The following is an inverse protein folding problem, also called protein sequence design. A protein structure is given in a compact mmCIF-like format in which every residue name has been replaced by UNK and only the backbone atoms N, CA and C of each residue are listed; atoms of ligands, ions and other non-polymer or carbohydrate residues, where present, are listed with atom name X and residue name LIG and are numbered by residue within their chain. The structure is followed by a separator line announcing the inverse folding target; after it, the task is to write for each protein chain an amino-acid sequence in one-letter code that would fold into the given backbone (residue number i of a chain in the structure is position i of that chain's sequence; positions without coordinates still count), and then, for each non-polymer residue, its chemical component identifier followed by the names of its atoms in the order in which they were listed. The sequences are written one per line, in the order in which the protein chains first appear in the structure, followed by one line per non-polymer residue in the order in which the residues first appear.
data_IF_440220646371
#
_entry.id   IF_440220646371
#
_cell.length_a   1.000
_cell.length_b   1.000
_cell.length_c   1.000
_cell.angle_alpha   90.00
_cell.angle_beta   90.00
_cell.angle_gamma   90.00
#
_symmetry.space_group_name_H-M   'P 1'
#
loop_
_entity.id
_entity.type
_entity.pdbx_description
1 polymer ?
#
# COMPACT_ATOMS: atom_id res chain seq x y z
N UNK A 1 -24.00 -19.21 2.56
CA UNK A 1 -24.84 -20.39 2.88
C UNK A 1 -24.81 -20.93 4.49
N UNK A 2 -23.52 -21.21 4.54
CA UNK A 2 -23.71 -21.54 6.02
C UNK A 2 -24.52 -21.30 6.68
N UNK A 3 -24.01 -19.83 7.30
CA UNK A 3 -24.33 -18.47 8.32
C UNK A 3 -25.88 -18.36 7.97
N UNK A 4 -26.49 -18.57 6.85
CA UNK A 4 -27.83 -18.07 6.73
C UNK A 4 -28.88 -19.28 6.81
N UNK A 5 -28.29 -20.80 6.55
CA UNK A 5 -28.67 -21.96 7.08
C UNK A 5 -28.41 -22.18 8.69
N UNK A 6 -27.54 -21.32 9.43
CA UNK A 6 -27.38 -21.56 10.67
C UNK A 6 -26.50 -23.08 10.80
N UNK A 7 -25.54 -23.36 9.69
CA UNK A 7 -24.62 -24.47 9.76
C UNK A 7 -23.45 -23.53 10.01
N UNK A 8 -22.16 -24.76 10.18
CA UNK A 8 -20.77 -24.52 10.76
C UNK A 8 -20.32 -23.33 9.30
N UNK A 9 -19.88 -22.38 9.98
CA UNK A 9 -19.30 -21.96 9.03
C UNK A 9 -17.89 -22.37 8.56
N UNK A 10 -17.10 -22.61 7.30
CA UNK A 10 -16.10 -23.19 6.75
C UNK A 10 -14.91 -22.62 6.87
N UNK A 11 -14.07 -22.92 7.63
CA UNK A 11 -12.38 -21.55 7.84
C UNK A 11 -12.52 -20.16 6.25
N UNK A 12 -11.70 -19.68 6.51
CA UNK A 12 -11.90 -19.32 5.16
C UNK A 12 -10.57 -20.10 4.60
N UNK A 13 -10.33 -20.02 3.23
CA UNK A 13 -9.33 -20.91 2.45
C UNK A 13 -8.74 -20.01 3.07
N UNK A 14 -7.15 -20.27 2.65
CA UNK A 14 -5.72 -19.68 2.84
C UNK A 14 -5.68 -18.72 1.35
N UNK A 15 -4.70 -18.21 1.81
CA UNK A 15 -4.21 -16.97 1.00
C UNK A 15 -3.56 -17.97 0.03
N UNK A 16 -4.18 -18.35 -1.40
CA UNK A 16 -3.11 -18.92 -2.60
C UNK A 16 -1.87 -18.37 -2.69
N UNK A 17 -0.57 -19.69 -3.17
CA UNK A 17 0.52 -19.08 -3.50
C UNK A 17 0.28 -18.63 -4.73
N UNK A 18 1.34 -17.63 -5.27
CA UNK A 18 1.28 -17.55 -6.61
C UNK A 18 1.07 -18.61 -7.13
N UNK A 19 0.32 -18.65 -8.56
CA UNK A 19 0.72 -19.88 -8.97
C UNK A 19 1.80 -19.93 -9.73
N UNK A 20 3.06 -20.71 -9.27
CA UNK A 20 4.53 -20.40 -10.23
C UNK A 20 4.24 -21.16 -11.23
N UNK A 21 4.80 -20.30 -12.74
CA UNK A 21 5.03 -20.77 -13.73
C UNK A 21 5.18 -22.29 -14.09
N UNK A 22 4.79 -22.78 -15.44
CA UNK A 22 4.42 -23.94 -16.06
C UNK A 22 5.89 -24.91 -15.29
N UNK A 23 5.57 -25.60 -14.05
CA UNK A 23 6.47 -26.78 -13.75
C UNK A 23 5.90 -26.73 -11.89
N UNK A 24 5.19 -25.61 -11.29
CA UNK A 24 4.91 -26.12 -10.30
C UNK A 24 3.80 -27.28 -9.96
N UNK A 25 3.61 -28.18 -9.34
CA UNK A 25 2.77 -29.28 -8.80
C UNK A 25 1.57 -28.23 -7.90
N UNK A 26 0.62 -28.10 -8.68
CA UNK A 26 -0.23 -28.07 -7.87
C UNK A 26 -0.63 -29.43 -6.49
N UNK A 27 -1.11 -28.00 -5.39
CA UNK A 27 -0.90 -29.25 -3.82
C UNK A 27 -1.85 -29.69 -3.48
N UNK A 28 -1.33 -31.19 -3.60
CA UNK A 28 -2.84 -31.99 -3.57
C UNK A 28 -3.40 -31.73 -2.36
N UNK A 29 -3.22 -31.05 -1.52
CA UNK A 29 -4.12 -30.95 -0.44
C UNK A 29 -4.78 -29.77 -0.49
N UNK A 30 -4.89 -29.05 -1.16
CA UNK A 30 -5.50 -27.25 -1.48
C UNK A 30 -7.13 -27.91 -1.55
N UNK A 31 -7.75 -26.70 0.49
CA UNK A 31 -9.08 -26.97 0.15
C UNK A 31 -9.55 -26.71 -1.43
N UNK A 32 -10.54 -27.93 -1.77
CA UNK A 32 -11.43 -27.53 -3.16
C UNK A 32 -12.28 -26.80 -2.75
N UNK A 33 -13.03 -25.92 -3.20
CA UNK A 33 -13.78 -24.82 -2.80
C UNK A 33 -15.16 -25.83 -3.25
N UNK A 34 -16.24 -26.16 -2.22
CA UNK A 34 -17.47 -26.83 -2.48
C UNK A 34 -17.93 -25.86 -3.59
N UNK A 35 -18.42 -26.06 -4.63
CA UNK A 35 -18.94 -25.72 -5.61
C UNK A 35 -20.38 -25.39 -5.05
N UNK A 36 -20.81 -24.10 -4.94
CA UNK A 36 -22.11 -23.30 -4.68
C UNK A 36 -22.97 -23.48 -6.01
N UNK A 37 -23.63 -24.07 -6.07
CA UNK A 37 -24.81 -23.94 -7.25
C UNK A 37 -25.19 -22.65 -7.24
N UNK A 38 -26.00 -22.21 -8.60
CA UNK A 38 -26.65 -20.59 -8.71
C UNK A 38 -27.69 -20.65 -7.87
N UNK A 39 -28.83 -21.35 -7.65
CA UNK A 39 -29.61 -20.85 -6.52
C UNK A 39 -29.45 -20.65 -5.21
N UNK A 40 -28.07 -21.46 -4.69
CA UNK A 40 -27.36 -21.17 -3.87
C UNK A 40 -26.70 -19.66 -4.01
N UNK A 41 -26.03 -19.39 -5.04
CA UNK A 41 -25.43 -18.05 -5.23
C UNK A 41 -26.49 -16.70 -4.91
N UNK A 42 -27.21 -17.22 -5.64
CA UNK A 42 -28.76 -16.13 -5.76
C UNK A 42 -29.27 -15.82 -4.11
N UNK A 43 -29.51 -17.03 -3.60
CA UNK A 43 -29.78 -17.27 -2.15
C UNK A 43 -29.29 -16.60 -1.10
N UNK A 44 -27.63 -16.43 -1.28
CA UNK A 44 -26.64 -15.43 -0.66
C UNK A 44 -26.57 -14.23 -1.41
N UNK A 45 -27.14 -13.89 -2.59
CA UNK A 45 -26.93 -12.72 -2.75
C UNK A 45 -28.18 -11.98 -2.74
N UNK A 46 -28.98 -12.73 -2.50
CA UNK A 46 -30.45 -11.77 -1.98
C UNK A 46 -30.46 -11.54 -0.96
N UNK A 47 -29.65 -12.25 0.56
CA UNK A 47 -29.61 -12.28 1.56
C UNK A 47 -28.63 -11.07 2.21
N UNK A 48 -27.63 -10.96 0.91
CA UNK A 48 -26.43 -9.61 1.29
C UNK A 48 -27.19 -8.24 0.96
N UNK A 49 -28.18 -8.31 -0.12
CA UNK A 49 -29.07 -7.03 -0.07
C UNK A 49 -29.74 -6.88 0.65
N UNK A 50 -30.59 -7.88 1.56
CA UNK A 50 -31.66 -7.45 2.52
C UNK A 50 -30.59 -7.29 4.11
N UNK A 51 -29.53 -7.37 4.09
CA UNK A 51 -28.66 -6.81 5.13
C UNK A 51 -27.77 -5.53 4.80
N UNK A 52 -27.97 -5.02 3.90
CA UNK A 52 -27.50 -3.54 3.47
C UNK A 52 -28.17 -2.27 3.88
N UNK A 53 -29.98 -3.21 3.92
CA UNK A 53 -30.85 -2.21 4.47
C UNK A 53 -30.60 -1.64 5.82
N UNK A 54 -30.36 -3.00 6.61
CA UNK A 54 -29.81 -2.62 8.26
C UNK A 54 -28.79 -2.04 8.06
N UNK A 55 -27.97 -1.56 7.39
CA UNK A 55 -26.62 -0.87 7.64
C UNK A 55 -27.28 0.62 7.97
N UNK A 56 -26.42 1.48 8.69
CA UNK A 56 -26.68 3.05 8.98
C UNK A 56 -26.78 3.59 8.11
N UNK A 57 -25.97 3.06 6.91
CA UNK A 57 -26.50 4.00 4.97
C UNK A 57 -26.30 3.12 4.41
N UNK A 58 -27.69 2.87 3.89
CA UNK A 58 -27.71 1.23 2.70
C UNK A 58 -27.38 1.78 1.10
N UNK A 59 -27.27 2.76 1.09
CA UNK A 59 -27.01 3.33 -0.39
C UNK A 59 -25.33 3.36 -0.33
N UNK A 60 -25.16 3.57 0.83
CA UNK A 60 -23.25 3.52 0.57
C UNK A 60 -22.62 2.04 1.08
N UNK A 61 -23.39 1.66 1.59
CA UNK A 61 -23.34 -0.12 1.48
C UNK A 61 -23.64 -0.64 0.73
N UNK A 62 -24.23 -0.78 -0.49
CA UNK A 62 -24.38 -0.67 -1.57
C UNK A 62 -23.53 -0.65 -2.63
N UNK A 63 -23.04 0.20 -2.66
CA UNK A 63 -21.42 1.09 -3.31
C UNK A 63 -20.73 0.40 -3.06
N UNK A 64 -20.11 0.15 -1.58
CA UNK A 64 -19.52 -0.42 -1.60
C UNK A 64 -19.22 -2.27 -1.57
N UNK A 65 -20.01 -2.83 -1.70
CA UNK A 65 -20.21 -4.42 -1.81
C UNK A 65 -20.20 -4.05 -3.72
N UNK A 66 -20.63 -3.06 -4.63
CA UNK A 66 -20.62 -2.83 -5.93
C UNK A 66 -19.12 -2.43 -6.73
N UNK A 67 -18.46 -1.64 -5.66
CA UNK A 67 -17.35 -1.40 -6.13
C UNK A 67 -16.00 -2.34 -5.60
N UNK A 68 -16.38 -3.22 -4.48
CA UNK A 68 -15.38 -4.46 -4.32
C UNK A 68 -15.61 -5.41 -5.22
N UNK A 69 -16.91 -5.90 -5.90
CA UNK A 69 -16.92 -6.67 -6.91
C UNK A 69 -16.68 -5.96 -8.27
N UNK A 70 -16.88 -4.77 -8.58
CA UNK A 70 -16.00 -4.41 -9.61
C UNK A 70 -14.37 -4.36 -9.38
N UNK A 71 -14.06 -4.19 -8.67
CA UNK A 71 -12.38 -4.59 -7.83
C UNK A 71 -11.85 -5.48 -8.47
N UNK A 72 -12.90 -6.41 -7.79
CA UNK A 72 -12.09 -7.71 -8.34
C UNK A 72 -11.94 -8.42 -9.81
N UNK A 73 -13.21 -7.86 -10.52
CA UNK A 73 -13.20 -7.83 -12.24
C UNK A 73 -11.86 -7.23 -12.16
N UNK A 74 -12.14 -5.98 -12.02
CA UNK A 74 -10.73 -5.15 -12.83
C UNK A 74 -9.07 -5.51 -12.60
N UNK A 75 -9.24 -6.75 -11.08
CA UNK A 75 -8.09 -7.01 -10.45
C UNK A 75 -8.04 -8.73 -11.35
N UNK A 76 -8.86 -8.97 -11.66
CA UNK A 76 -8.51 -9.91 -13.01
C UNK A 76 -8.04 -10.07 -14.36
N UNK A 77 -8.72 -8.82 -14.90
CA UNK A 77 -8.39 -7.90 -16.25
C UNK A 77 -6.74 -7.68 -15.93
N UNK A 78 -6.82 -6.76 -14.92
CA UNK A 78 -4.97 -6.26 -14.96
C UNK A 78 -4.18 -7.96 -15.13
N UNK A 79 -4.14 -9.10 -14.31
CA UNK A 79 -3.92 -10.01 -14.35
C UNK A 79 -3.90 -10.80 -15.32
N UNK A 80 -4.99 -10.67 -16.14
CA UNK A 80 -5.09 -11.37 -17.64
C UNK A 80 -3.97 -10.66 -18.53
N UNK A 81 -4.13 -9.01 -18.83
CA UNK A 81 -3.20 -8.13 -19.56
C UNK A 81 -1.41 -7.91 -18.97
N UNK A 82 -1.70 -8.16 -17.94
CA UNK A 82 -0.38 -8.05 -17.66
C UNK A 82 0.49 -6.59 -17.60
N UNK A 83 1.77 -6.28 -17.10
CA UNK A 83 2.31 -4.77 -17.33
C UNK A 83 3.08 -5.41 -17.66
N UNK A 84 3.54 -4.81 -19.30
CA UNK A 84 4.44 -4.77 -20.17
C UNK A 84 6.18 -5.12 -19.06
N UNK A 85 7.03 -6.01 -19.64
CA UNK A 85 8.22 -6.37 -18.89
C UNK A 85 9.16 -6.97 -19.75
N UNK A 86 10.23 -6.30 -19.86
CA UNK A 86 11.58 -6.51 -20.82
C UNK A 86 12.44 -7.65 -19.37
N UNK A 87 12.28 -8.72 -19.42
CA UNK A 87 13.14 -10.01 -18.98
C UNK A 87 14.57 -9.56 -19.07
N UNK A 88 14.82 -9.76 -20.48
CA UNK A 88 16.54 -9.39 -20.43
C UNK A 88 16.86 -7.81 -19.97
N UNK A 89 16.01 -6.96 -19.81
CA UNK A 89 16.59 -5.56 -19.13
C UNK A 89 17.20 -5.66 -17.75
N UNK A 90 15.74 -6.48 -17.26
CA UNK A 90 15.49 -7.09 -15.83
C UNK A 90 16.93 -7.83 -15.50
N UNK A 91 17.66 -8.91 -16.82
CA UNK A 91 18.73 -9.80 -15.91
C UNK A 91 19.30 -8.25 -15.88
N UNK A 92 19.67 -7.33 -17.15
CA UNK A 92 20.80 -6.42 -17.27
C UNK A 92 21.23 -5.36 -15.87
N UNK A 93 20.10 -5.16 -15.72
CA UNK A 93 20.10 -4.19 -14.40
C UNK A 93 20.63 -5.40 -12.92
N UNK A 94 20.23 -6.40 -12.81
CA UNK A 94 20.17 -7.41 -12.06
C UNK A 94 22.07 -7.86 -12.26
N UNK A 95 22.62 -7.93 -13.32
CA UNK A 95 24.38 -7.86 -13.50
C UNK A 95 24.89 -6.70 -12.68
N UNK A 96 24.21 -5.53 -13.39
CA UNK A 96 24.73 -4.03 -13.51
C UNK A 96 25.03 -4.39 -11.51
N UNK A 97 23.82 -4.27 -10.83
CA UNK A 97 23.55 -3.97 -9.52
C UNK A 97 24.46 -4.97 -8.28
N UNK A 98 24.58 -6.47 -8.51
CA UNK A 98 24.40 -7.81 -8.03
C UNK A 98 25.96 -7.83 -8.40
N UNK A 99 26.37 -7.99 -9.61
CA UNK A 99 27.65 -8.58 -9.71
C UNK A 99 26.59 -10.01 -11.20
N UNK A 100 27.80 -10.96 -10.54
CA UNK A 100 27.64 -12.41 -11.40
C UNK A 100 27.37 -13.45 -10.74
N UNK A 101 26.50 -14.41 -10.47
CA UNK A 101 25.95 -15.58 -9.87
C UNK A 101 27.01 -16.27 -9.48
N UNK A 102 27.48 -17.20 -8.61
CA UNK A 102 28.39 -18.10 -8.43
C UNK A 102 27.71 -19.27 -8.42
N UNK A 103 27.73 -19.91 -9.77
CA UNK A 103 26.85 -21.51 -9.74
C UNK A 103 25.91 -21.48 -10.02
N UNK A 104 25.05 -20.24 -10.22
CA UNK A 104 23.62 -20.25 -10.66
C UNK A 104 22.87 -20.14 -9.77
N UNK A 105 23.04 -20.48 -8.28
CA UNK A 105 22.62 -20.04 -7.38
C UNK A 105 22.78 -19.59 -5.55
N UNK A 106 23.68 -19.14 -6.20
CA UNK A 106 24.56 -18.23 -4.99
C UNK A 106 24.75 -16.76 -4.65
N UNK A 107 25.03 -16.82 -3.57
CA UNK A 107 25.11 -15.59 -3.30
C UNK A 107 25.88 -14.71 -4.46
N UNK A 108 25.20 -13.06 -4.94
CA UNK A 108 25.95 -12.30 -5.96
C UNK A 108 26.95 -11.88 -5.41
N UNK A 109 28.06 -11.49 -6.53
CA UNK A 109 29.30 -11.51 -6.23
C UNK A 109 29.67 -10.28 -5.43
N UNK A 110 28.46 -9.06 -6.02
CA UNK A 110 28.53 -7.75 -4.73
C UNK A 110 28.44 -8.34 -3.94
N UNK A 111 27.60 -8.93 -3.18
CA UNK A 111 26.94 -8.87 -2.02
C UNK A 111 28.09 -9.64 -0.96
N UNK A 112 28.98 -10.50 -1.50
CA UNK A 112 30.01 -11.17 -0.80
C UNK A 112 31.12 -10.57 -0.51
N UNK A 113 31.34 -9.41 -1.63
CA UNK A 113 32.01 -8.53 -1.58
C UNK A 113 32.01 -7.63 -0.50
N UNK A 114 30.80 -7.05 -0.73
CA UNK A 114 30.38 -6.00 0.72
C UNK A 114 30.35 -6.61 2.10
N UNK A 115 29.99 -7.71 2.31
CA UNK A 115 30.27 -8.80 3.17
C UNK A 115 31.62 -8.86 3.41
N UNK A 116 32.58 -9.18 2.77
CA UNK A 116 33.95 -8.64 3.11
C UNK A 116 34.22 -7.56 3.83
N UNK A 117 34.05 -6.50 2.97
CA UNK A 117 34.22 -4.82 3.83
C UNK A 117 33.75 -4.75 5.07
N UNK A 118 32.21 -5.27 5.45
CA UNK A 118 31.65 -5.02 6.54
C UNK A 118 32.46 -5.67 7.68
N UNK A 119 32.65 -7.26 7.38
CA UNK A 119 33.32 -7.89 8.02
C UNK A 119 35.06 -7.28 8.23
N UNK A 120 35.67 -6.82 7.40
CA UNK A 120 37.05 -6.29 7.97
C UNK A 120 36.49 -5.02 8.33
N UNK A 121 35.94 -4.36 8.05
CA UNK A 121 35.76 -3.31 9.23
C UNK A 121 35.95 -3.13 10.14
N UNK A 122 34.88 -4.34 10.75
CA UNK A 122 35.11 -4.44 12.23
C UNK A 122 35.92 -5.42 12.56
N UNK A 123 36.95 -6.23 11.78
CA UNK A 123 38.18 -6.84 12.14
C UNK A 123 38.00 -8.49 12.75
N UNK A 124 36.26 -9.02 12.39
CA UNK A 124 35.99 -10.12 12.24
C UNK A 124 34.83 -10.62 11.67
N UNK A 125 34.46 -11.56 11.09
CA UNK A 125 33.27 -11.78 10.47
C UNK A 125 31.72 -11.01 10.67
N UNK A 126 31.16 -10.85 10.08
CA UNK A 126 29.90 -10.83 10.50
C UNK A 126 28.82 -10.66 9.15
N UNK A 127 27.90 -11.08 9.31
CA UNK A 127 26.76 -11.49 8.98
C UNK A 127 25.75 -10.43 8.52
N UNK A 128 25.67 -9.22 7.19
CA UNK A 128 25.40 -8.20 7.72
C UNK A 128 23.79 -8.13 6.94
N UNK A 129 22.97 -9.90 6.21
CA UNK A 129 21.52 -9.48 6.67
C UNK A 129 21.07 -10.28 7.86
N UNK A 130 21.72 -10.59 8.90
CA UNK A 130 21.16 -11.01 10.06
C UNK A 130 20.99 -9.06 11.11
N UNK A 131 20.20 -8.84 11.60
CA UNK A 131 20.12 -7.45 12.19
C UNK A 131 20.67 -7.56 13.48
N UNK A 132 20.63 -9.02 14.18
CA UNK A 132 20.85 -9.43 15.67
C UNK A 132 22.73 -9.23 15.56
N UNK A 133 22.84 -9.34 14.23
CA UNK A 133 24.41 -9.88 14.12
C UNK A 133 25.19 -8.32 14.14
N UNK A 134 24.56 -7.35 12.83
CA UNK A 134 25.29 -6.28 13.23
C UNK A 134 25.00 -5.52 14.34
N UNK A 135 24.27 -5.55 15.35
CA UNK A 135 24.06 -5.28 16.72
C UNK A 135 24.87 -5.50 17.34
N UNK A 136 25.02 -6.79 17.71
CA UNK A 136 26.54 -6.86 18.17
C UNK A 136 27.78 -6.75 17.81
N UNK A 137 27.80 -6.46 16.77
CA UNK A 137 28.97 -5.89 15.85
C UNK A 137 29.70 -4.93 16.47
N UNK A 138 28.68 -3.88 16.46
CA UNK A 138 28.28 -2.64 16.73
C UNK A 138 28.97 -2.27 18.47
N UNK A 139 28.32 -3.01 19.38
CA UNK A 139 28.21 -3.18 20.31
C UNK A 139 29.53 -3.72 20.98
N UNK A 140 30.39 -4.84 20.14
CA UNK A 140 31.65 -5.25 20.17
C UNK A 140 32.99 -3.85 19.92
N UNK A 141 32.33 -3.03 19.13
CA UNK A 141 32.90 -1.86 19.03
C UNK A 141 33.03 -0.16 19.80
N UNK A 142 31.93 -0.93 20.78
CA UNK A 142 31.70 0.07 21.48
C UNK A 142 30.49 1.05 21.46
N UNK A 143 29.72 0.93 20.03
CA UNK A 143 28.90 1.77 19.50
C UNK A 143 27.31 1.07 20.19
N UNK A 144 26.66 1.48 20.99
CA UNK A 144 24.82 1.14 21.20
C UNK A 144 24.26 1.59 20.04
N UNK A 145 24.26 0.39 19.76
CA UNK A 145 22.76 0.76 18.38
C UNK A 145 21.66 -0.24 18.90
N UNK A 146 20.18 0.47 19.20
CA UNK A 146 19.34 -0.64 19.08
C UNK A 146 18.34 -0.70 17.81
N UNK A 147 18.81 -0.29 16.77
CA UNK A 147 17.90 -0.89 15.28
C UNK A 147 18.82 -0.76 14.35
N UNK A 148 19.17 -1.69 13.26
CA UNK A 148 19.99 -1.67 12.19
C UNK A 148 19.25 -0.76 10.81
N UNK A 149 18.39 0.57 11.42
CA UNK A 149 17.66 1.23 10.15
C UNK A 149 18.66 2.28 9.92
N UNK A 150 18.31 2.96 9.03
CA UNK A 150 19.14 3.60 7.75
C UNK A 150 19.53 4.71 8.78
N UNK A 151 18.33 5.52 9.22
CA UNK A 151 18.98 6.87 9.98
C UNK A 151 19.47 6.75 11.10
N UNK A 152 19.20 5.31 11.98
CA UNK A 152 20.21 5.52 13.06
C UNK A 152 21.88 4.97 12.42
N UNK A 153 21.67 3.74 11.50
CA UNK A 153 23.18 3.04 11.44
C UNK A 153 23.98 4.61 10.93
N UNK A 154 23.10 5.50 9.59
CA UNK A 154 24.00 6.87 9.09
C UNK A 154 24.42 7.87 9.87
N UNK A 155 24.26 8.15 11.10
CA UNK A 155 24.53 8.80 12.41
C UNK A 155 25.71 8.21 12.86
N UNK A 156 26.26 7.40 12.75
CA UNK A 156 27.90 6.71 13.03
C UNK A 156 28.83 7.21 12.20
N UNK A 157 29.79 7.80 12.91
CA UNK A 157 31.01 7.87 12.11
C UNK A 157 31.77 6.26 12.25
N UNK A 158 31.39 5.06 11.39
CA UNK A 158 32.33 4.04 11.22
C UNK A 158 32.39 3.42 9.96
N UNK A 159 33.49 2.75 9.84
CA UNK A 159 33.95 2.13 8.49
C UNK A 159 33.21 1.18 7.35
N UNK A 160 32.41 0.78 9.03
CA UNK A 160 31.34 -0.34 8.35
C UNK A 160 30.12 -0.15 8.05
N UNK A 161 30.02 1.16 7.79
CA UNK A 161 28.24 2.00 8.35
C UNK A 161 27.83 2.10 6.72
N UNK A 162 28.93 2.56 5.58
CA UNK A 162 28.78 3.10 3.83
C UNK A 162 28.43 1.16 3.06
N UNK A 163 29.43 0.54 3.63
CA UNK A 163 29.22 -0.86 3.02
C UNK A 163 27.81 -1.58 3.77
N UNK A 164 27.66 -1.70 4.79
CA UNK A 164 26.15 -2.19 5.21
C UNK A 164 25.61 -1.35 5.01
N UNK A 165 25.11 -0.15 4.96
CA UNK A 165 23.83 0.50 3.87
C UNK A 165 23.76 -0.40 2.74
N UNK A 166 24.81 -0.35 2.37
CA UNK A 166 24.79 -0.58 0.39
C UNK A 166 24.40 -1.81 0.49
N UNK A 167 25.24 -2.99 1.39
CA UNK A 167 24.82 -4.39 1.38
C UNK A 167 23.10 -4.46 1.52
N UNK A 168 22.56 -3.67 2.77
CA UNK A 168 21.00 -3.84 2.85
C UNK A 168 20.37 -3.20 1.54
N UNK A 169 20.51 -2.34 0.98
CA UNK A 169 20.02 -1.78 -0.40
C UNK A 169 19.98 -2.97 -1.15
N UNK A 170 21.19 -3.56 -1.71
CA UNK A 170 21.22 -4.49 -2.85
C UNK A 170 20.36 -5.50 -2.45
N UNK A 171 20.86 -6.03 -1.29
CA UNK A 171 20.36 -7.95 -0.61
C UNK A 171 18.39 -7.71 -0.80
N UNK A 172 18.11 -6.53 -0.35
CA UNK A 172 16.89 -6.34 -0.37
C UNK A 172 16.16 -6.38 -2.15
N UNK A 173 16.94 -6.23 -3.16
CA UNK A 173 16.65 -5.77 -4.43
C UNK A 173 16.61 -7.08 -4.66
N UNK A 174 17.69 -8.24 -4.09
CA UNK A 174 17.83 -9.67 -4.78
C UNK A 174 17.12 -10.48 -3.95
N UNK A 175 16.33 -10.25 -3.05
CA UNK A 175 15.33 -11.07 -2.05
C UNK A 175 14.07 -10.77 -3.05
N UNK A 176 13.76 -9.72 -3.38
CA UNK A 176 12.53 -9.54 -3.51
C UNK A 176 12.06 -9.35 -5.00
N UNK A 177 13.76 -8.87 -5.81
CA UNK A 177 13.02 -8.68 -7.54
C UNK A 177 14.23 -9.43 -8.11
N UNK A 178 14.76 -10.07 -7.33
CA UNK A 178 15.99 -10.71 -8.19
C UNK A 178 15.92 -11.88 -9.18
N UNK A 179 16.51 -12.56 -9.53
CA UNK A 179 16.32 -13.55 -10.63
C UNK A 179 14.85 -14.58 -10.62
N UNK A 180 14.80 -15.11 -9.17
CA UNK A 180 13.71 -15.92 -8.60
C UNK A 180 12.37 -15.37 -9.28
N UNK A 181 12.63 -14.17 -8.55
CA UNK A 181 11.13 -13.09 -8.63
C UNK A 181 10.96 -13.25 -10.12
N UNK A 182 12.08 -12.63 -11.10
CA UNK A 182 11.71 -12.93 -12.28
C UNK A 182 10.54 -13.79 -12.78
N UNK A 183 11.53 -15.46 -12.65
CA UNK A 183 10.95 -16.38 -13.49
C UNK A 183 9.50 -16.72 -12.77
N UNK A 184 9.07 -16.21 -11.33
CA UNK A 184 7.96 -16.62 -10.47
C UNK A 184 6.23 -15.68 -11.46
N UNK A 185 7.33 -14.23 -11.46
CA UNK A 185 6.55 -13.57 -12.13
C UNK A 185 6.12 -13.04 -13.33
N UNK A 186 7.30 -13.21 -13.90
CA UNK A 186 7.04 -12.66 -15.39
C UNK A 186 7.12 -13.96 -16.50
N UNK A 187 6.05 -13.42 -17.50
CA UNK A 187 5.96 -15.11 -18.38
C UNK A 187 5.51 -13.89 -19.94
N UNK A 188 5.38 -14.72 -20.88
CA UNK A 188 5.23 -13.77 -22.08
C UNK A 188 5.26 -12.49 -22.58
N UNK A 189 6.78 -11.98 -22.10
CA UNK A 189 7.09 -10.51 -22.25
C UNK A 189 5.77 -9.69 -20.84
N UNK A 190 5.30 -10.00 -20.00
CA UNK A 190 4.28 -9.44 -19.26
C UNK A 190 4.53 -9.93 -17.53
N UNK A 191 4.89 -8.89 -16.52
CA UNK A 191 4.49 -9.06 -15.29
C UNK A 191 2.95 -9.24 -14.97
N UNK A 192 2.77 -10.51 -14.12
CA UNK A 192 1.11 -10.59 -13.99
C UNK A 192 0.96 -11.03 -12.56
N UNK A 193 0.88 -10.33 -11.75
CA UNK A 193 0.56 -10.14 -10.33
C UNK A 193 -0.21 -10.63 -9.81
N UNK A 194 -0.76 -11.28 -9.13
CA UNK A 194 -2.14 -12.14 -8.55
C UNK A 194 -2.40 -10.89 -7.55
N UNK A 195 -3.83 -9.96 -7.93
CA UNK A 195 -4.41 -8.85 -6.46
C UNK A 195 -5.15 -9.81 -6.24
N UNK A 196 -5.38 -9.21 -4.55
CA UNK A 196 -6.15 -10.00 -3.69
C UNK A 196 -6.94 -8.74 -3.06
N UNK A 197 -7.83 -8.44 -4.27
CA UNK A 197 -9.44 -7.44 -3.71
C UNK A 197 -9.54 -7.57 -1.88
N UNK A 198 -9.66 -6.04 -1.43
CA UNK A 198 -10.01 -6.09 -0.04
C UNK A 198 -9.03 -7.26 1.14
N UNK A 199 -7.75 -7.78 0.51
CA UNK A 199 -6.75 -8.45 0.90
C UNK A 199 -6.39 -7.86 2.60
N UNK A 200 -6.35 -6.81 2.62
CA UNK A 200 -6.15 -6.20 4.22
C UNK A 200 -7.31 -5.37 5.01
N UNK A 201 -7.34 -5.61 6.27
CA UNK A 201 -8.22 -4.68 6.50
C UNK A 201 -9.04 -3.52 6.56
N UNK A 202 -8.08 -2.71 6.12
CA UNK A 202 -8.64 -1.20 5.67
C UNK A 202 -9.14 -1.16 4.34
N UNK A 203 -8.64 -2.83 3.40
CA UNK A 203 -9.69 -2.68 2.10
C UNK A 203 -8.58 -2.28 0.98
N UNK A 204 -7.36 -2.22 1.52
CA UNK A 204 -6.27 -1.94 0.72
C UNK A 204 -6.20 -3.52 -0.05
N UNK A 205 -5.41 -3.36 -1.41
CA UNK A 205 -5.37 -4.64 -2.05
C UNK A 205 -4.20 -5.30 -1.44
N UNK A 206 -4.07 -6.15 -1.71
CA UNK A 206 -2.55 -7.07 -1.57
C UNK A 206 -2.39 -8.14 -2.54
N UNK A 207 -1.06 -8.44 -3.10
CA UNK A 207 -0.35 -9.40 -3.92
C UNK A 207 -0.05 -10.84 -3.07
N UNK A 208 -0.33 -12.06 -4.09
CA UNK A 208 0.50 -13.18 -3.09
C UNK A 208 1.92 -12.72 -3.69
N UNK A 209 2.24 -13.32 -2.39
CA UNK A 209 4.26 -13.19 -2.56
C UNK A 209 4.70 -12.19 -2.32
N UNK A 210 3.90 -11.01 -1.61
CA UNK A 210 4.59 -10.16 -0.62
C UNK A 210 6.24 -9.40 -0.82
N UNK A 211 5.52 -7.84 -1.78
CA UNK A 211 6.40 -7.19 -2.40
C UNK A 211 6.58 -7.15 -3.81
N UNK A 212 5.84 -8.30 -4.40
CA UNK A 212 5.76 -8.29 -6.42
C UNK A 212 5.22 -6.74 -6.58
N UNK A 213 4.71 -5.75 -6.17
CA UNK A 213 4.19 -4.42 -6.63
C UNK A 213 4.96 -3.15 -6.03
N UNK A 214 5.89 -3.54 -5.35
CA UNK A 214 6.56 -2.41 -5.14
C UNK A 214 8.10 -2.15 -5.95
N UNK A 215 7.42 -2.20 -6.84
CA UNK A 215 8.92 -1.89 -8.21
C UNK A 215 9.60 -0.98 -7.59
N UNK A 216 11.01 -1.14 -7.25
CA UNK A 216 12.06 -0.27 -7.11
C UNK A 216 12.40 0.54 -8.22
N UNK A 217 12.60 1.69 -8.01
CA UNK A 217 13.02 2.68 -8.83
C UNK A 217 13.85 2.47 -9.93
N UNK A 218 15.21 1.31 -9.51
CA UNK A 218 16.13 0.81 -10.36
C UNK A 218 15.49 -0.58 -11.59
N UNK A 219 14.86 -0.65 -10.83
CA UNK A 219 14.47 -2.32 -12.01
C UNK A 219 12.52 -1.70 -12.33
N UNK A 220 12.49 -0.50 -12.19
CA UNK A 220 11.11 0.28 -13.15
C UNK A 220 11.90 0.20 -14.92
N UNK A 221 13.19 0.68 -14.90
CA UNK A 221 13.59 0.40 -16.36
C UNK A 221 13.42 -1.34 -17.11
N UNK A 222 12.98 -1.82 -16.64
CA UNK A 222 12.50 -3.56 -17.35
C UNK A 222 11.15 -3.04 -17.41
N UNK A 223 10.18 -1.87 -17.06
CA UNK A 223 8.88 -1.81 -17.47
C UNK A 223 9.10 -1.13 -18.66
N UNK A 224 8.81 -1.53 -20.09
CA UNK A 224 8.83 -0.99 -20.94
C UNK A 224 7.75 -0.91 -21.78
N UNK A 225 6.76 0.15 -22.59
CA UNK A 225 6.07 -0.29 -23.59
C UNK A 225 6.12 -0.87 -24.83
N UNK A 226 4.99 -1.55 -25.09
CA UNK A 226 5.16 -2.17 -26.22
C UNK A 226 5.51 -1.58 -27.65
N UNK A 227 6.06 -1.71 -29.16
CA UNK A 227 6.42 -1.06 -29.93
C UNK A 227 5.31 -0.14 -30.46
N UNK A 228 5.24 1.79 -30.79
CA UNK A 228 3.99 1.64 -30.83
C UNK A 228 2.61 2.14 -29.84
N UNK A 229 3.48 1.74 -28.76
CA UNK A 229 2.83 2.16 -27.42
C UNK A 229 3.18 2.77 -26.20
N UNK A 230 2.29 3.43 -25.20
CA UNK A 230 3.26 4.68 -24.03
C UNK A 230 2.08 4.00 -22.72
N UNK A 231 2.68 4.10 -21.85
CA UNK A 231 2.52 3.79 -20.38
C UNK A 231 1.72 5.16 -19.86
N UNK A 232 0.96 5.83 -19.72
CA UNK A 232 0.48 6.32 -19.06
C UNK A 232 0.28 5.87 -17.60
N UNK A 233 1.06 6.27 -16.73
CA UNK A 233 1.01 6.54 -15.28
C UNK A 233 0.73 7.65 -14.47
N UNK A 234 -0.30 7.18 -13.51
CA UNK A 234 -1.18 8.11 -12.69
C UNK A 234 -0.79 8.03 -11.21
N UNK A 235 -0.58 9.23 -10.81
CA UNK A 235 -0.44 8.94 -9.58
C UNK A 235 -1.30 10.11 -8.25
N UNK A 236 -2.05 10.02 -7.86
CA UNK A 236 -3.38 10.92 -6.63
C UNK A 236 -2.11 11.47 -5.79
N UNK A 237 -2.26 12.86 -6.24
CA UNK A 237 -1.68 13.58 -5.05
C UNK A 237 -2.40 13.60 -3.64
N UNK A 238 -1.28 13.42 -3.06
CA UNK A 238 -2.20 13.74 -0.78
C UNK A 238 -3.62 12.79 -0.91
N UNK A 239 -3.64 12.02 -1.27
CA UNK A 239 -4.89 11.22 -1.55
C UNK A 239 -5.03 11.06 0.01
N UNK A 240 -4.70 11.07 0.78
CA UNK A 240 -5.25 10.46 2.37
C UNK A 240 -5.07 11.79 3.24
N UNK A 241 -5.09 12.86 3.24
CA UNK A 241 -5.08 14.32 3.27
C UNK A 241 -6.08 15.15 2.81
N UNK A 242 -6.46 14.70 1.21
CA UNK A 242 -7.99 15.05 0.66
C UNK A 242 -9.01 13.96 1.44
N UNK A 243 -8.97 12.83 1.23
CA UNK A 243 -10.11 11.95 1.87
C UNK A 243 -10.35 12.09 3.20
N UNK A 244 -9.36 12.57 4.44
CA UNK A 244 -9.70 13.37 5.31
C UNK A 244 -10.51 14.44 5.30
N UNK A 245 -10.06 14.99 4.44
CA UNK A 245 -11.13 16.56 4.28
C UNK A 245 -12.46 16.08 3.63
N UNK A 246 -12.57 15.36 2.79
CA UNK A 246 -13.97 14.82 2.35
C UNK A 246 -15.14 14.11 3.43
N UNK A 247 -14.24 13.09 4.12
CA UNK A 247 -15.26 12.51 5.37
C UNK A 247 -15.28 13.41 6.63
N UNK A 248 -14.53 13.95 6.95
CA UNK A 248 -14.64 15.04 8.26
C UNK A 248 -15.72 16.30 7.74
N UNK A 249 -15.69 16.56 6.62
CA UNK A 249 -16.74 17.69 6.29
C UNK A 249 -16.30 19.34 6.76
N UNK A 250 -14.54 19.09 7.25
CA UNK A 250 -14.32 20.73 7.73
C UNK A 250 -13.95 20.97 6.47
N UNK A 251 -14.79 22.61 6.92
CA UNK A 251 -14.92 23.33 5.69
C UNK A 251 -13.47 24.60 5.46
N UNK A 252 -12.65 24.52 6.34
CA UNK A 252 -11.36 24.80 6.04
C UNK A 252 -10.13 24.19 5.61
N UNK A 253 -10.36 22.75 6.19
CA UNK A 253 -9.71 21.47 4.96
C UNK A 253 -10.24 21.47 3.75
N UNK A 254 -11.18 21.22 3.28
CA UNK A 254 -12.20 21.36 2.11
C UNK A 254 -11.85 22.37 1.07
N UNK A 255 -11.54 23.78 1.44
CA UNK A 255 -11.11 24.65 1.06
C UNK A 255 -9.90 24.69 0.56
N UNK A 256 -8.74 24.58 1.55
CA UNK A 256 -7.69 23.69 1.29
C UNK A 256 -7.08 22.73 -0.07
N UNK A 257 -7.89 21.60 0.30
CA UNK A 257 -7.92 20.41 -0.73
C UNK A 257 -8.95 20.81 -2.04
N UNK A 258 -9.21 22.10 -1.87
CA UNK A 258 -9.86 22.44 -3.26
C UNK A 258 -9.23 22.79 -4.47
N UNK A 259 -7.91 23.24 -4.24
CA UNK A 259 -6.84 23.70 -4.69
C UNK A 259 -5.98 22.67 -5.53
N UNK A 260 -6.13 22.55 -6.93
CA UNK A 260 -5.14 22.43 -7.61
C UNK A 260 -3.72 22.23 -7.30
N UNK A 261 -2.91 22.71 -6.10
CA UNK A 261 -1.79 23.64 -5.66
C UNK A 261 -1.20 22.48 -4.94
N UNK A 262 0.24 22.49 -4.29
CA UNK A 262 0.29 21.03 -3.20
C UNK A 262 -0.64 21.77 -2.06
N UNK A 263 -1.31 20.33 -1.65
CA UNK A 263 -2.00 20.82 -0.45
C UNK A 263 -1.21 20.86 1.19
N UNK A 264 -0.15 20.24 0.94
CA UNK A 264 1.08 20.70 2.29
C UNK A 264 1.08 22.19 2.37
N UNK A 265 1.77 22.70 1.09
CA UNK A 265 1.99 23.63 0.85
C UNK A 265 0.69 24.50 1.39
N UNK A 266 -0.41 24.95 0.66
CA UNK A 266 -1.55 25.79 0.94
C UNK A 266 -1.74 24.90 2.39
N UNK A 267 -1.58 24.42 3.44
CA UNK A 267 -2.00 23.87 4.95
C UNK A 267 -0.79 24.75 5.92
N UNK A 268 0.31 24.59 4.68
CA UNK A 268 1.25 25.54 5.65
C UNK A 268 1.72 26.94 5.46
N UNK A 269 0.79 27.59 4.18
CA UNK A 269 1.10 29.31 4.21
C UNK A 269 -0.39 29.32 5.40
N UNK A 270 -1.27 28.42 5.51
CA UNK A 270 -2.23 29.03 6.44
C UNK A 270 -2.32 28.60 8.04
N UNK A 271 -1.44 27.53 8.45
CA UNK A 271 -1.01 27.11 9.44
C UNK A 271 0.55 26.70 10.34
N UNK A 272 1.33 27.14 9.34
CA UNK A 272 3.03 26.53 9.84
C UNK A 272 3.46 27.91 8.93
N UNK A 273 3.11 28.79 8.79
CA UNK A 273 4.31 30.04 8.52
C UNK A 273 4.77 29.28 6.95
N UNK A 274 4.28 28.84 5.84
CA UNK A 274 4.80 28.31 5.08
C UNK A 274 6.21 27.32 5.17
N UNK A 275 6.52 26.88 6.48
CA UNK A 275 7.61 25.66 6.56
C UNK A 275 6.74 24.76 5.80
N UNK A 276 6.31 23.80 4.60
CA UNK A 276 5.53 22.98 4.38
C UNK A 276 6.27 21.22 4.64
N UNK A 277 7.34 21.22 5.21
CA UNK A 277 7.95 20.00 5.85
C UNK A 277 7.17 19.92 7.42
N UNK A 278 7.31 21.17 7.75
CA UNK A 278 5.88 21.25 9.03
C UNK A 278 4.82 20.52 9.16
N UNK A 279 4.06 20.82 7.96
CA UNK A 279 2.62 21.24 7.71
C UNK A 279 2.62 19.58 7.39
N UNK A 280 3.49 19.03 6.80
CA UNK A 280 3.52 17.65 6.29
C UNK A 280 3.45 16.80 6.74
N UNK A 281 4.40 17.21 8.22
CA UNK A 281 4.93 16.35 9.57
C UNK A 281 3.65 16.00 10.55
N UNK A 282 2.88 17.52 10.51
CA UNK A 282 1.88 17.54 11.28
C UNK A 282 0.07 16.82 11.00
N UNK A 283 -0.13 16.91 8.99
CA UNK A 283 -0.97 15.97 9.04
C UNK A 283 -0.88 14.90 8.81
N UNK A 284 0.40 14.13 8.93
CA UNK A 284 0.41 12.70 8.34
C UNK A 284 0.38 12.19 10.21
N UNK A 285 0.95 12.89 11.12
CA UNK A 285 0.45 12.58 12.67
C UNK A 285 -0.46 12.68 13.07
N UNK A 286 -1.50 14.07 12.47
CA UNK A 286 -2.85 14.06 12.54
C UNK A 286 -3.82 12.38 12.08
N UNK A 287 -3.08 12.11 10.63
CA UNK A 287 -3.43 10.96 10.41
C UNK A 287 -3.22 9.58 10.93
N UNK A 288 -1.94 9.34 10.79
CA UNK A 288 -1.46 8.48 11.35
C UNK A 288 -0.80 8.42 12.80
N UNK A 289 -1.51 9.14 14.05
CA UNK A 289 -1.27 9.22 15.56
C UNK A 289 -0.21 9.40 16.20
N UNK A 290 1.02 9.88 15.29
CA UNK A 290 2.21 10.22 15.87
C UNK A 290 1.92 10.81 16.73
N UNK A 291 2.80 11.16 17.95
CA UNK A 291 2.38 12.12 18.99
C UNK A 291 3.59 12.36 19.81
N UNK A 292 4.73 11.91 19.46
CA UNK A 292 6.38 12.02 19.65
C UNK A 292 6.86 13.39 19.53
N UNK A 293 7.31 14.18 20.91
CA UNK A 293 8.01 15.22 20.47
C UNK A 293 7.51 16.52 19.95
N UNK A 294 7.70 17.43 19.05
CA UNK A 294 7.37 18.71 18.80
C UNK A 294 5.82 18.40 18.05
N UNK A 295 5.44 16.90 17.93
CA UNK A 295 4.09 16.34 17.24
C UNK A 295 2.84 16.83 17.86
N UNK A 296 2.63 17.17 19.25
CA UNK A 296 1.73 17.51 20.42
C UNK A 296 1.65 19.19 19.80
N UNK A 297 2.60 20.03 19.56
CA UNK A 297 2.48 21.46 19.06
C UNK A 297 1.71 21.45 18.00
N UNK A 298 2.19 20.87 16.64
CA UNK A 298 1.50 20.65 15.55
C UNK A 298 -0.15 19.96 15.26
N UNK A 299 0.04 19.16 16.56
CA UNK A 299 -1.15 18.78 16.67
C UNK A 299 -2.72 19.94 17.08
N UNK A 300 -1.86 20.35 18.55
CA UNK A 300 -3.30 21.55 18.78
C UNK A 300 -3.01 22.72 17.36
N UNK A 301 -2.15 23.38 16.94
CA UNK A 301 -2.25 24.15 15.43
C UNK A 301 -2.90 23.45 14.73
N UNK A 302 -3.11 22.54 14.14
CA UNK A 302 -4.06 21.76 13.45
C UNK A 302 -5.92 20.92 14.14
N UNK A 303 -5.91 21.24 15.50
CA UNK A 303 -6.82 20.75 15.88
C UNK A 303 -7.51 22.18 16.11
N UNK A 304 -6.88 23.57 16.66
CA UNK A 304 -7.39 24.97 16.38
C UNK A 304 -8.17 25.03 14.48
N UNK A 305 -7.26 24.80 13.60
CA UNK A 305 -7.22 25.23 12.61
C UNK A 305 -8.84 24.34 11.24
N UNK A 306 -8.60 23.06 11.50
CA UNK A 306 -9.19 21.89 11.26
C UNK A 306 -9.72 21.06 12.25
N UNK A 307 -10.73 21.84 13.04
CA UNK A 307 -11.20 21.68 14.23
C UNK A 307 -12.02 19.96 14.17
N UNK A 308 -12.79 20.01 12.69
CA UNK A 308 -13.76 18.77 12.53
C UNK A 308 -12.96 17.54 11.79
N UNK A 309 -11.68 18.06 11.56
CA UNK A 309 -11.06 17.14 10.80
C UNK A 309 -9.99 16.29 11.60
N UNK A 310 -9.71 17.01 12.63
CA UNK A 310 -8.92 16.20 13.82
C UNK A 310 -10.00 15.61 14.39
N UNK A 311 -11.35 15.95 14.62
CA UNK A 311 -12.11 15.37 15.64
C UNK A 311 -12.98 14.03 15.02
N UNK A 312 -12.90 13.95 13.85
CA UNK A 312 -13.24 12.77 12.69
C UNK A 312 -12.29 11.66 13.56
N UNK A 313 -11.00 11.98 12.99
CA UNK A 313 -9.64 10.90 13.68
C UNK A 313 -9.72 10.16 15.03
N UNK A 314 -9.77 11.89 16.01
CA UNK A 314 -10.21 11.24 17.45
C UNK A 314 -11.10 10.35 17.85
N UNK A 315 -12.15 10.74 17.06
CA UNK A 315 -13.47 9.63 17.72
C UNK A 315 -13.13 8.80 16.87
N UNK A 316 -12.59 8.26 15.77
CA UNK A 316 -11.83 6.79 15.35
C UNK A 316 -11.07 6.29 16.69
N UNK A 317 -10.22 7.07 17.03
CA UNK A 317 -9.20 6.26 17.79
C UNK A 317 -10.14 6.32 19.62
N UNK A 318 -10.89 6.93 19.70
CA UNK A 318 -11.55 6.87 20.78
C UNK A 318 -12.69 5.69 21.11
N UNK A 319 -13.40 5.72 19.65
CA UNK A 319 -13.95 4.30 19.46
C UNK A 319 -13.48 3.21 19.73
N UNK A 320 -12.32 2.94 18.71
CA UNK A 320 -11.46 2.20 18.84
C UNK A 320 -10.45 1.57 20.35
N UNK A 321 -10.31 2.45 20.96
CA UNK A 321 -10.30 2.25 22.44
C UNK A 321 -11.02 1.75 23.24
N UNK A 322 -12.46 1.99 23.38
CA UNK A 322 -13.37 1.76 23.68
C UNK A 322 -14.21 0.24 23.16
N UNK A 323 -13.74 -0.42 22.27
CA UNK A 323 -13.91 -1.59 21.54
C UNK A 323 -15.37 -1.51 20.59
N UNK A 324 -15.53 -0.21 20.43
CA UNK A 324 -16.75 0.26 19.70
C UNK A 324 -16.30 -0.26 18.24
N UNK A 325 -17.52 -0.74 17.25
CA UNK A 325 -17.35 -0.66 15.61
C UNK A 325 -17.05 0.75 14.71
N UNK A 326 -15.71 0.62 14.39
CA UNK A 326 -15.39 1.86 13.57
C UNK A 326 -15.16 1.36 11.88
N UNK A 327 -16.09 2.23 11.41
CA UNK A 327 -16.59 1.84 10.31
C UNK A 327 -15.92 2.93 9.25
N UNK A 328 -15.21 2.79 7.84
CA UNK A 328 -15.18 4.06 6.84
C UNK A 328 -16.47 4.44 6.51
N UNK A 329 -15.92 5.99 5.30
CA UNK A 329 -17.11 6.02 4.78
C UNK A 329 -17.93 5.57 4.12
N UNK A 330 -17.78 4.66 3.15
CA UNK A 330 -18.80 3.34 2.72
C UNK A 330 -19.24 2.38 4.15
N UNK A 331 -18.54 2.05 4.98
CA UNK A 331 -19.37 1.44 6.10
C UNK A 331 -18.57 0.06 6.04
N UNK A 332 -17.41 0.17 5.24
CA UNK A 332 -16.43 -0.92 5.53
C UNK A 332 -16.47 -1.49 6.80
N UNK A 333 -16.06 -2.12 7.79
CA UNK A 333 -16.48 -2.39 9.39
C UNK A 333 -14.86 -2.58 9.53
N UNK A 334 -14.04 -2.05 10.59
CA UNK A 334 -12.94 -2.83 11.32
C UNK A 334 -13.81 -3.63 12.19
N UNK A 335 -12.56 -5.19 11.78
CA UNK A 335 -12.74 -6.13 12.64
C UNK A 335 -12.05 -5.78 14.36
N UNK A 336 -13.44 -6.29 15.15
CA UNK A 336 -13.57 -6.15 16.66
C UNK A 336 -11.76 -6.50 16.99
N UNK A 337 -11.81 -6.24 18.19
CA UNK A 337 -10.14 -6.80 18.80
C UNK A 337 -10.19 -8.41 19.08
N UNK A 338 -9.89 -9.17 18.29
CA UNK A 338 -9.79 -10.84 18.75
C UNK A 338 -8.02 -10.92 18.96
N UNK A 339 -8.09 -11.58 20.34
CA UNK A 339 -7.23 -11.79 21.06
C UNK A 339 -6.06 -12.41 20.15
N UNK A 340 -4.54 -12.17 20.79
CA UNK A 340 -3.35 -11.88 20.52
C UNK A 340 -3.19 -12.81 19.42
N UNK A 341 -2.48 -13.24 18.17
CA UNK A 341 -2.26 -14.77 17.93
C UNK A 341 -3.08 -14.79 15.86
N UNK A 342 -3.60 -13.27 15.42
CA UNK A 342 -3.91 -13.74 13.84
C UNK A 342 -3.33 -12.16 13.78
N UNK A 343 -2.18 -13.00 12.90
CA UNK A 343 -1.66 -11.74 12.44
C UNK A 343 -2.32 -10.97 11.07
N UNK A 344 -2.59 -9.75 11.41
CA UNK A 344 -2.91 -9.15 10.13
C UNK A 344 -2.01 -7.83 10.01
N UNK A 345 -0.68 -7.97 10.42
CA UNK A 345 0.12 -7.41 9.86
C UNK A 345 -0.55 -6.61 7.87
N UNK A 346 -0.41 -6.06 8.24
CA UNK A 346 -0.74 -4.59 6.89
C UNK A 346 0.49 -4.71 6.26
N UNK A 347 0.51 -6.07 5.54
CA UNK A 347 1.91 -5.91 4.05
C UNK A 347 1.94 -4.24 3.26
N UNK A 348 2.29 -3.62 3.65
CA UNK A 348 2.49 -2.48 3.08
C UNK A 348 2.66 -1.12 3.90
N UNK A 349 3.39 -1.09 5.05
CA UNK A 349 4.05 0.16 5.99
C UNK A 349 5.36 0.61 5.65
N UNK A 350 5.45 1.65 4.42
CA UNK A 350 6.25 2.35 4.51
C UNK A 350 7.31 2.49 6.07
N UNK A 351 7.76 1.76 6.61
CA UNK A 351 9.44 2.41 7.71
C UNK A 351 7.94 3.09 8.87
N UNK A 352 6.96 2.95 8.96
CA UNK A 352 6.38 2.96 10.60
C UNK A 352 6.55 2.19 11.53
N UNK A 353 7.51 2.71 12.41
CA UNK A 353 8.15 2.62 13.72
C UNK A 353 7.07 1.34 14.40
N UNK A 354 7.18 0.26 15.12
CA UNK A 354 6.98 0.09 16.33
C UNK A 354 8.03 0.60 17.14
N UNK A 355 7.33 1.94 18.00
CA UNK A 355 7.81 2.17 19.53
C UNK A 355 7.17 1.01 20.14
N UNK A 356 8.32 -0.24 20.75
CA UNK A 356 8.31 -0.70 21.54
C UNK A 356 9.05 -0.05 22.66
N UNK A 357 8.00 0.42 23.84
CA UNK A 357 9.51 1.07 25.00
C UNK A 357 9.84 -0.29 25.75
N UNK A 358 11.14 0.17 25.35
CA UNK A 358 12.00 -0.89 26.32
C UNK A 358 11.11 -0.64 27.86
N UNK A 359 10.69 -0.89 29.17
CA UNK A 359 10.88 -0.13 30.50
C UNK A 359 10.16 0.72 30.97
N UNK A 360 8.61 0.20 32.02
CA UNK A 360 7.57 0.35 32.13
C UNK A 360 6.65 -0.58 33.07
N UNK A 361 6.47 -1.05 34.15
CA UNK A 361 5.28 -1.85 34.18
C UNK A 361 3.94 -0.72 34.09
N UNK A 362 3.37 -0.88 32.96
CA UNK A 362 1.68 0.09 33.24
C UNK A 362 1.16 -1.24 32.35
N UNK A 363 0.10 -1.80 33.04
CA UNK A 363 -1.00 -2.84 32.55
C UNK A 363 -1.29 -2.78 31.23
N UNK A 364 -0.95 -4.49 30.73
CA UNK A 364 -1.22 -4.67 30.17
C UNK A 364 -2.52 -4.57 28.62
N UNK A 365 -3.84 -4.12 29.96
CA UNK A 365 -5.15 -3.79 28.96
C UNK A 365 -4.94 -2.45 28.54
N UNK A 366 -3.88 -1.71 28.99
CA UNK A 366 -4.20 0.06 28.63
C UNK A 366 -2.98 0.14 27.71
N UNK A 367 -1.99 -0.83 27.55
CA UNK A 367 -1.02 -0.09 26.07
C UNK A 367 -2.35 -1.56 24.93
N UNK A 368 -2.88 -2.25 24.91
CA UNK A 368 -3.65 -2.77 24.04
C UNK A 368 -4.85 -1.88 23.05
N UNK A 369 -5.17 -0.98 24.17
CA UNK A 369 -6.51 -0.15 23.89
C UNK A 369 -5.74 1.29 23.36
N UNK A 370 -4.50 1.55 23.37
CA UNK A 370 -4.41 2.76 22.79
C UNK A 370 -3.22 2.22 21.67
N UNK A 371 -3.31 0.77 21.59
CA UNK A 371 -2.73 0.75 20.14
C UNK A 371 -3.74 0.60 19.34
N UNK A 372 -5.12 0.31 19.91
CA UNK A 372 -6.28 -0.16 18.77
C UNK A 372 -6.99 1.52 18.53
N UNK A 373 -6.37 2.26 19.20
CA UNK A 373 -6.71 3.80 19.17
C UNK A 373 -6.23 3.87 17.54
N UNK A 374 -4.94 4.24 17.55
CA UNK A 374 -4.18 4.39 16.49
C UNK A 374 -4.26 3.58 15.24
N UNK A 375 -4.92 2.45 15.45
CA UNK A 375 -4.75 1.11 14.39
C UNK A 375 -6.15 1.64 13.45
N UNK A 376 -7.65 2.20 14.56
CA UNK A 376 -8.26 2.35 14.36
C UNK A 376 -8.83 4.06 13.61
N UNK A 377 -7.74 5.44 14.48
CA UNK A 377 -7.30 6.06 13.63
C UNK A 377 -6.90 6.54 12.06
N UNK A 378 -5.91 5.93 12.25
CA UNK A 378 -5.26 5.59 10.40
C UNK A 378 -6.47 4.62 9.69
N UNK A 379 -7.35 3.55 10.07
CA UNK A 379 -8.50 3.23 9.47
C UNK A 379 -9.72 4.03 8.86
N UNK A 380 -10.02 4.98 9.67
CA UNK A 380 -11.05 5.53 9.30
C UNK A 380 -10.65 6.13 7.28
N UNK A 381 -9.59 6.69 7.74
CA UNK A 381 -8.78 7.76 6.63
C UNK A 381 -8.59 6.38 5.93
N UNK A 382 -7.54 5.66 6.15
CA UNK A 382 -6.97 4.78 4.70
C UNK A 382 -8.17 3.64 4.02
N UNK A 383 -9.36 3.53 4.93
CA UNK A 383 -10.33 2.45 4.39
C UNK A 383 -10.97 3.12 3.79
N UNK A 384 -11.54 4.22 4.02
CA UNK A 384 -11.70 5.21 3.05
C UNK A 384 -11.42 5.82 2.07
N UNK A 385 -10.22 5.83 1.64
CA UNK A 385 -9.46 6.06 0.31
C UNK A 385 -9.01 4.80 -0.35
N UNK A 386 -9.20 3.71 0.03
CA UNK A 386 -9.44 2.35 -0.84
C UNK A 386 -10.93 2.47 -1.23
N UNK A 387 -11.99 2.64 -0.29
CA UNK A 387 -13.14 3.06 -1.01
C UNK A 387 -13.25 3.85 -2.14
N UNK A 388 -12.51 4.54 -2.01
CA UNK A 388 -12.66 5.42 -3.27
C UNK A 388 -12.41 5.54 -4.31
N UNK A 389 -10.58 4.51 -4.29
CA UNK A 389 -9.81 4.23 -5.32
C UNK A 389 -10.54 2.55 -5.69
N UNK A 390 -11.57 2.38 -5.06
CA UNK A 390 -12.41 1.16 -5.91
C UNK A 390 -13.34 1.76 -6.98
N UNK A 391 -14.00 3.00 -6.57
CA UNK A 391 -14.48 3.63 -7.58
C UNK A 391 -13.72 4.23 -8.72
N UNK A 392 -13.01 4.94 -8.28
CA UNK A 392 -11.91 5.60 -9.63
C UNK A 392 -11.65 4.23 -10.28
N UNK A 393 -11.17 3.11 -9.80
CA UNK A 393 -10.88 1.60 -10.81
C UNK A 393 -12.04 1.49 -11.69
N UNK A 394 -13.33 1.22 -10.89
CA UNK A 394 -14.51 1.32 -11.53
C UNK A 394 -14.80 2.19 -12.99
N UNK A 395 -14.93 3.36 -12.13
CA UNK A 395 -14.87 4.28 -13.60
C UNK A 395 -14.08 4.49 -14.89
N UNK A 396 -12.82 4.40 -14.36
CA UNK A 396 -11.43 3.83 -15.11
C UNK A 396 -11.82 2.52 -16.33
N UNK A 397 -11.95 2.00 -15.56
CA UNK A 397 -12.39 0.75 -16.52
C UNK A 397 -13.59 1.27 -17.63
N UNK A 398 -14.49 1.64 -17.32
CA UNK A 398 -15.69 1.88 -17.98
C UNK A 398 -15.44 3.23 -19.02
N UNK A 399 -14.31 3.88 -18.32
CA UNK A 399 -13.54 5.05 -19.33
C UNK A 399 -13.11 4.64 -20.74
N UNK A 400 -12.49 3.65 -19.99
CA UNK A 400 -11.47 2.99 -21.21
C UNK A 400 -11.61 1.90 -22.05
N UNK A 401 -13.15 1.37 -21.88
CA UNK A 401 -13.85 0.57 -22.93
C UNK A 401 -14.45 0.57 -23.66
N UNK A 402 -14.03 1.84 -24.81
CA UNK A 402 -14.21 2.30 -25.83
C UNK A 402 -12.70 2.62 -26.37
N UNK A 403 -11.91 2.10 -25.88
CA UNK A 403 -10.26 2.21 -26.13
C UNK A 403 -9.73 0.89 -26.40
N UNK A 404 -8.77 1.12 -27.11
CA UNK A 404 -7.16 -0.65 -26.98
C UNK A 404 -6.60 -0.27 -26.12
N UNK A 405 -7.17 0.68 -24.81
CA UNK A 405 -6.13 0.93 -23.59
C UNK A 405 -6.31 -0.20 -22.69
N UNK A 406 -5.09 -0.66 -22.44
CA UNK A 406 -5.43 -1.30 -21.17
C UNK A 406 -5.06 -0.87 -19.69
N UNK A 407 -5.99 -0.93 -18.66
CA UNK A 407 -5.41 -0.50 -17.08
C UNK A 407 -4.73 -2.07 -17.06
N UNK A 408 -3.32 -1.74 -16.64
CA UNK A 408 -2.10 -2.75 -16.32
C UNK A 408 -1.33 -2.94 -15.05
N UNK A 409 -1.60 -1.82 -14.05
CA UNK A 409 -0.54 -2.57 -12.95
C UNK A 409 -1.75 -0.98 -12.19
N UNK A 410 -1.76 -1.55 -10.94
CA UNK A 410 -2.40 -0.34 -9.67
C UNK A 410 -1.77 -0.95 -8.22
N UNK A 411 -1.40 0.49 -7.56
CA UNK A 411 -0.84 0.50 -6.10
C UNK A 411 -1.22 1.81 -5.85
N UNK A 412 -2.17 1.20 -5.15
CA UNK A 412 -2.57 2.03 -3.57
C UNK A 412 -3.22 3.16 -3.89
N UNK A 413 -2.71 3.98 -4.43
CA UNK A 413 -2.92 5.48 -5.25
C UNK A 413 -2.64 5.47 -6.86
N UNK A 414 -1.28 4.83 -7.27
CA UNK A 414 -1.00 4.61 -8.73
C UNK A 414 -1.77 3.61 -9.64
N UNK A 415 -2.42 4.44 -10.75
CA UNK A 415 -2.21 3.31 -11.62
C UNK A 415 -1.78 3.53 -12.98
N UNK A 416 -1.55 2.07 -14.13
CA UNK A 416 -0.59 2.42 -15.10
C UNK A 416 -1.50 1.94 -15.96
N UNK A 417 -1.72 3.02 -17.19
CA UNK A 417 -2.72 2.46 -18.27
C UNK A 417 -1.43 2.27 -19.51
N UNK A 418 -1.66 1.08 -20.18
CA UNK A 418 -0.64 0.84 -21.45
C UNK A 418 -1.68 0.98 -22.58
N UNK A 419 -1.73 2.20 -23.51
CA UNK A 419 -2.11 2.36 -24.74
C UNK A 419 -1.38 2.49 -25.83
N UNK A 420 -2.17 2.11 -27.43
CA UNK A 420 -1.26 2.78 -28.29
C UNK A 420 -0.92 4.94 -28.15
N UNK A 421 -0.12 5.16 -28.48
CA UNK A 421 0.89 6.30 -28.62
C UNK A 421 -0.64 7.07 -29.00
N UNK A 422 -1.49 7.04 -30.18
CA UNK A 422 -2.56 8.02 -30.31
C UNK A 422 -3.41 7.90 -29.90
N UNK A 423 -3.78 7.02 -28.66
CA UNK A 423 -4.51 7.28 -27.68
C UNK A 423 -4.52 7.39 -25.79
N UNK A 424 -3.13 8.18 -25.82
CA UNK A 424 -2.31 8.63 -24.83
C UNK A 424 -3.03 9.81 -23.70
N UNK A 425 -3.48 10.45 -24.85
CA UNK A 425 -4.15 11.51 -24.29
C UNK A 425 -5.86 11.41 -24.15
N UNK A 426 -6.68 10.47 -24.59
CA UNK A 426 -7.74 10.16 -24.14
C UNK A 426 -7.82 9.20 -22.90
N UNK A 427 -6.99 8.62 -23.03
CA UNK A 427 -6.18 8.25 -21.36
C UNK A 427 -6.11 8.85 -20.31
N UNK A 428 -5.09 9.95 -20.83
CA UNK A 428 -5.18 10.95 -19.68
C UNK A 428 -6.13 11.75 -19.15
N UNK A 429 -7.32 11.99 -19.80
CA UNK A 429 -8.38 12.44 -19.94
C UNK A 429 -9.33 11.46 -19.21
N UNK A 430 -8.93 10.15 -19.33
CA UNK A 430 -10.23 9.43 -18.61
C UNK A 430 -9.80 9.06 -17.31
N UNK A 431 -8.23 9.16 -17.28
CA UNK A 431 -8.16 9.11 -15.49
C UNK A 431 -8.87 10.37 -14.47
N UNK A 432 -8.42 11.64 -14.89
CA UNK A 432 -9.13 12.99 -14.78
C UNK A 432 -10.38 12.63 -14.35
N UNK A 433 -11.16 11.89 -15.44
CA UNK A 433 -12.71 12.20 -15.70
C UNK A 433 -13.37 10.78 -14.43
N UNK A 434 -12.50 9.94 -14.22
CA UNK A 434 -12.81 8.69 -13.33
C UNK A 434 -12.71 9.65 -11.97
N UNK A 435 -11.27 10.23 -11.55
CA UNK A 435 -11.29 10.73 -10.54
C UNK A 435 -12.80 11.99 -9.81
N UNK A 436 -12.88 12.53 -11.05
CA UNK A 436 -13.88 13.33 -10.61
C UNK A 436 -15.50 12.59 -10.16
N UNK A 437 -15.41 11.75 -11.29
CA UNK A 437 -16.64 10.64 -11.25
C UNK A 437 -16.75 10.06 -9.59
N UNK A 438 -15.62 9.28 -9.60
CA UNK A 438 -15.10 8.38 -8.13
C UNK A 438 -15.73 9.45 -6.86
N UNK A 439 -15.38 11.01 -6.85
CA UNK A 439 -15.26 11.93 -6.36
C UNK A 439 -16.90 11.97 -5.67
N UNK A 440 -17.58 12.47 -6.95
CA UNK A 440 -19.31 12.76 -7.04
C UNK A 440 -19.72 11.46 -6.53
N UNK A 441 -19.28 10.50 -6.69
CA UNK A 441 -20.29 9.29 -6.02
C UNK A 441 -19.94 8.30 -4.66
N UNK A 442 -19.03 9.21 -4.50
CA UNK A 442 -18.33 8.31 -2.74
C UNK A 442 -18.99 9.86 -2.01
N UNK A 443 -18.67 11.14 -2.48
CA UNK A 443 -18.46 11.63 -1.29
C UNK A 443 -19.77 12.84 -1.21
N UNK A 444 -20.69 12.99 -2.64
CA UNK A 444 -21.60 13.73 -3.38
C UNK A 444 -21.11 15.63 -3.75
N UNK A 445 -21.58 16.51 -3.20
CA UNK A 445 -20.85 17.55 -4.12
C UNK A 445 -20.43 17.98 -3.25
N UNK A 446 -18.85 17.90 -2.84
CA UNK A 446 -17.83 18.22 -2.30
C UNK A 446 -16.71 19.20 -2.51
N UNK A 447 -16.50 19.97 -1.92
CA UNK A 447 -15.32 21.24 -2.57
C UNK A 447 -14.28 20.36 -2.17
N UNK A 448 -13.46 18.89 -3.01
CA UNK A 448 -12.43 18.55 -3.03
C UNK A 448 -12.30 18.09 -3.89
N UNK A 449 -10.71 18.70 -4.25
CA UNK A 449 -10.18 17.87 -5.53
C UNK A 449 -9.21 16.85 -5.46
N UNK A 450 -9.30 15.77 -6.04
CA UNK A 450 -8.42 14.68 -6.08
C UNK A 450 -7.45 14.73 -7.66
N UNK A 451 -6.76 15.53 -7.11
CA UNK A 451 -5.92 15.77 -8.64
C UNK A 451 -4.76 14.41 -9.32
N UNK A 452 -4.48 14.36 -9.91
CA UNK A 452 -2.91 13.03 -10.50
C UNK A 452 -2.00 13.78 -11.04
N UNK A 453 -1.30 13.38 -10.33
CA UNK A 453 -0.12 13.63 -11.52
C UNK A 453 0.58 12.50 -12.55
N UNK A 454 0.55 13.14 -13.45
CA UNK A 454 0.11 11.88 -15.11
C UNK A 454 1.59 11.76 -15.64
N UNK A 455 2.33 11.11 -16.04
CA UNK A 455 3.49 10.64 -17.24
C UNK A 455 2.91 9.93 -18.03
N UNK A 456 3.01 10.15 -19.03
CA UNK A 456 2.89 9.37 -20.55
C UNK A 456 4.25 9.15 -21.22
N UNK A 457 4.84 7.75 -20.74
CA UNK A 457 6.30 7.21 -20.74
C UNK A 457 6.81 5.88 -21.97
N UNK A 458 7.40 6.08 -22.23
CA UNK A 458 7.81 4.70 -23.11
C UNK A 458 8.56 3.39 -21.78
N UNK A 459 9.17 4.14 -21.14
CA UNK A 459 9.32 3.12 -19.70
C UNK A 459 9.14 3.59 -18.51
N UNK A 460 8.69 3.27 -17.80
CA UNK A 460 8.46 3.63 -16.48
C UNK A 460 9.22 4.39 -15.35
N UNK A 461 10.87 3.78 -15.45
CA UNK A 461 11.56 4.29 -14.84
C UNK A 461 11.82 5.80 -15.26
N UNK A 462 11.33 6.57 -16.60
CA UNK A 462 11.13 7.99 -16.66
C UNK A 462 9.72 8.58 -16.13
N UNK A 463 8.37 7.64 -15.94
CA UNK A 463 7.60 8.62 -14.67
C UNK A 463 8.29 8.94 -13.45
N UNK A 464 8.48 9.91 -13.57
CA UNK A 464 9.35 10.83 -12.10
C UNK A 464 10.48 10.26 -11.54
#
# INVERSE_FOLDING_TARGET
LARLRGTAVPPDPPTRAAEPGAGAQSSLFEPRPVPVGLAGLTEVYAEQLRRHETAAHPGRMRLLTASESAGALVAAEMTAAGLPWRADTHREVLRELLGERYGGSGEPRRLAELADEVSAAFGHRVRPDLPADVVRAFARAGIKVTSTRRWELAKIDHPAVAPLLTYKKLYRIWVAHGWQWLADWVRDGRFRPSYLPGGTVSGRWATNGGGALQIPKVIRRAVVADPGWRLVVADADQLEPRVLAAVSGDRALMEVASRPDDLYQAVSDRAFRGDRDLAKLAVLGAVYGQTSGDGLKNLAALRRRFPAAVGHVDEAARAGEEGRLVRTWLGRTCPPATAPGTGTEEAGIPDALPEEQPGGWTSATSSGARARGRFTRNFVVQGSAADWALLLLAALRRSLAPLRAELVFFQHDEVIVHCPEEEAAAVVAAVAAASERATEVCFGDVAVRFPFTTAVVGCYADAK
#
